data_IF_786490555048
#
_entry.id   IF_786490555048
#
_cell.length_a   1.000
_cell.length_b   1.000
_cell.length_c   1.000
_cell.angle_alpha   90.00
_cell.angle_beta   90.00
_cell.angle_gamma   90.00
#
_symmetry.space_group_name_H-M   'P 1'
#
loop_
_entity.id
_entity.type
_entity.pdbx_description
1 polymer ?
#
# COMPACT_ATOMS: atom_id res chain seq x y z
N UNK A 1 5.92 57.61 -1.21
CA UNK A 1 5.74 56.16 -1.81
C UNK A 1 6.25 55.46 -1.09
N UNK A 2 5.50 54.36 -0.18
CA UNK A 2 6.00 53.54 1.02
C UNK A 2 5.54 52.01 0.14
N UNK A 3 6.96 52.11 0.06
CA UNK A 3 7.60 50.75 -0.26
C UNK A 3 7.42 49.77 1.02
N UNK A 4 6.30 48.62 0.56
CA UNK A 4 6.09 47.17 1.48
C UNK A 4 6.75 46.26 1.64
N UNK A 5 7.56 46.16 2.08
CA UNK A 5 9.05 45.15 2.16
C UNK A 5 7.84 43.46 2.54
N UNK A 6 7.39 42.65 1.80
CA UNK A 6 7.28 41.98 2.39
C UNK A 6 8.40 41.06 2.55
N UNK A 7 8.20 40.38 4.14
CA UNK A 7 8.83 39.14 4.30
C UNK A 7 8.99 37.90 4.03
N UNK A 8 9.92 37.06 3.70
CA UNK A 8 9.91 36.31 2.87
C UNK A 8 9.59 34.95 4.05
N UNK A 9 8.08 34.31 3.55
CA UNK A 9 7.82 33.21 4.81
C UNK A 9 8.55 31.61 4.10
N UNK A 10 9.53 31.74 5.40
CA UNK A 10 9.90 30.63 5.62
C UNK A 10 9.10 29.10 5.76
N UNK A 11 9.31 28.09 4.83
CA UNK A 11 8.44 27.00 5.06
C UNK A 11 8.96 26.53 6.26
N UNK A 12 7.50 26.12 6.46
CA UNK A 12 7.48 25.41 7.97
C UNK A 12 8.63 23.95 7.65
N UNK A 13 9.49 23.89 8.16
CA UNK A 13 10.34 22.95 8.51
C UNK A 13 9.65 21.61 9.06
N UNK A 14 9.26 20.61 8.87
CA UNK A 14 8.35 19.42 9.42
C UNK A 14 9.39 18.69 10.40
N UNK A 15 8.98 19.00 12.03
CA UNK A 15 9.48 18.33 13.10
C UNK A 15 8.94 17.44 13.49
N UNK A 16 9.59 16.33 14.42
CA UNK A 16 9.16 15.22 14.70
C UNK A 16 9.22 15.71 15.96
N UNK A 17 8.34 15.46 16.95
CA UNK A 17 8.11 15.55 18.22
C UNK A 17 7.77 14.58 18.56
N UNK A 18 8.68 13.78 19.98
CA UNK A 18 8.32 12.34 20.73
C UNK A 18 7.52 13.23 21.88
N UNK A 19 6.16 12.18 22.19
CA UNK A 19 5.22 12.55 23.38
C UNK A 19 5.71 12.25 24.60
N UNK A 20 6.55 13.12 25.35
CA UNK A 20 6.83 12.55 26.85
C UNK A 20 6.25 11.58 28.20
N UNK A 21 4.83 11.57 27.57
CA UNK A 21 3.83 10.16 28.50
C UNK A 21 3.45 9.60 27.35
N UNK A 22 3.73 8.47 27.69
CA UNK A 22 3.39 7.33 26.57
C UNK A 22 2.14 6.22 27.34
N UNK A 23 1.20 6.11 26.63
CA UNK A 23 -0.18 5.19 27.15
C UNK A 23 0.17 3.53 26.99
N UNK A 24 0.28 3.20 28.38
CA UNK A 24 0.27 1.73 28.49
C UNK A 24 -1.04 1.22 28.90
N UNK A 25 -0.93 0.19 27.64
CA UNK A 25 -2.84 -0.85 27.81
C UNK A 25 -2.03 -1.85 27.94
N UNK A 26 -2.79 -2.45 29.00
CA UNK A 26 -2.15 -4.12 28.91
C UNK A 26 -2.99 -4.77 27.78
N UNK A 27 -2.26 -5.43 26.99
CA UNK A 27 -2.91 -6.40 25.37
C UNK A 27 -2.54 -7.54 26.62
N UNK A 28 -3.78 -8.47 26.02
CA UNK A 28 -3.82 -9.69 26.28
C UNK A 28 -2.80 -10.68 25.62
N UNK A 29 -2.33 -11.44 26.15
CA UNK A 29 -0.90 -12.26 25.50
C UNK A 29 -1.28 -13.54 25.22
N UNK A 30 -0.42 -14.07 23.65
CA UNK A 30 -0.99 -14.85 22.95
C UNK A 30 -1.57 -15.91 24.16
N UNK A 31 -0.60 -16.38 24.85
CA UNK A 31 -1.13 -17.75 25.35
C UNK A 31 -2.14 -17.26 26.53
N UNK A 32 -2.71 -16.65 26.54
CA UNK A 32 -4.38 -16.36 27.38
C UNK A 32 -5.06 -16.89 26.59
N UNK A 33 -4.94 -16.50 24.90
CA UNK A 33 -6.24 -16.94 23.63
C UNK A 33 -6.25 -18.65 24.18
N UNK A 34 -7.30 -19.27 24.27
CA UNK A 34 -7.68 -20.68 24.12
C UNK A 34 -7.37 -20.83 22.59
N UNK A 35 -7.36 -22.31 22.74
CA UNK A 35 -7.46 -22.79 20.99
C UNK A 35 -8.29 -22.22 19.80
N UNK A 36 -9.74 -21.99 20.53
CA UNK A 36 -10.63 -22.12 19.56
C UNK A 36 -10.59 -20.80 19.02
N UNK A 37 -10.39 -19.32 20.63
CA UNK A 37 -9.88 -18.00 19.61
C UNK A 37 -8.67 -17.71 18.98
N UNK A 38 -7.77 -19.00 19.16
CA UNK A 38 -6.84 -18.87 18.08
C UNK A 38 -7.02 -19.09 16.82
N UNK A 39 -7.58 -20.49 16.87
CA UNK A 39 -7.83 -20.73 15.54
C UNK A 39 -9.28 -19.68 14.83
N UNK A 40 -9.81 -18.84 15.80
CA UNK A 40 -11.03 -17.83 14.93
C UNK A 40 -10.31 -16.72 14.56
N UNK A 41 -8.89 -16.02 15.48
CA UNK A 41 -8.17 -15.16 15.36
C UNK A 41 -7.46 -14.90 13.82
N UNK A 42 -7.03 -16.02 13.51
CA UNK A 42 -6.22 -16.21 12.46
C UNK A 42 -6.86 -17.31 11.19
N UNK A 43 -6.29 -16.18 9.95
CA UNK A 43 -6.69 -17.22 9.05
C UNK A 43 -6.16 -18.39 8.53
N UNK A 44 -7.25 -19.88 8.06
CA UNK A 44 -5.88 -20.76 8.08
C UNK A 44 -6.02 -20.79 6.70
N UNK A 45 -5.18 -22.09 6.45
CA UNK A 45 -4.66 -22.30 4.36
C UNK A 45 -6.21 -22.68 4.16
N UNK A 46 -7.40 -22.93 4.52
CA UNK A 46 -8.49 -22.64 4.20
C UNK A 46 -8.89 -21.45 3.39
N UNK A 47 -8.47 -20.91 4.16
CA UNK A 47 -9.27 -19.37 4.35
C UNK A 47 -8.27 -18.59 3.25
N UNK A 48 -7.26 -18.58 3.51
CA UNK A 48 -5.77 -17.90 2.95
C UNK A 48 -6.20 -18.25 1.34
N UNK A 49 -6.41 -19.71 0.31
CA UNK A 49 -6.60 -20.17 -0.89
C UNK A 49 -8.22 -19.73 -0.89
N UNK A 50 -9.45 -19.89 0.18
CA UNK A 50 -10.44 -18.41 -0.09
C UNK A 50 -10.33 -17.51 -0.96
N UNK A 51 -9.28 -17.10 0.14
CA UNK A 51 -9.19 -15.00 -0.23
C UNK A 51 -8.67 -15.35 -1.61
N UNK A 52 -7.57 -16.35 -1.55
CA UNK A 52 -6.94 -15.41 -2.98
C UNK A 52 -7.90 -16.59 -4.35
N UNK A 53 -9.28 -17.17 -4.21
CA UNK A 53 -9.76 -17.68 -5.32
C UNK A 53 -10.93 -16.36 -5.53
N UNK A 54 -11.06 -15.47 -4.21
CA UNK A 54 -11.82 -14.73 -4.18
C UNK A 54 -11.39 -12.79 -5.28
N UNK A 55 -10.18 -12.73 -4.75
CA UNK A 55 -9.37 -11.81 -5.05
C UNK A 55 -9.12 -12.01 -6.55
N UNK A 56 -8.82 -14.27 -7.51
CA UNK A 56 -9.07 -13.81 -8.73
C UNK A 56 -10.28 -13.73 -9.59
N UNK A 57 -11.64 -13.71 -8.79
CA UNK A 57 -12.56 -14.25 -9.28
C UNK A 57 -12.70 -12.32 -9.26
N UNK A 58 -12.79 -11.58 -8.44
CA UNK A 58 -12.94 -9.85 -8.53
C UNK A 58 -12.39 -9.58 -9.51
N UNK A 59 -10.61 -10.11 -10.15
CA UNK A 59 -9.95 -9.60 -11.33
C UNK A 59 -10.31 -9.50 -12.54
N UNK A 60 -11.21 -11.05 -12.30
CA UNK A 60 -11.50 -11.59 -13.65
C UNK A 60 -13.00 -10.82 -14.13
N UNK A 61 -13.63 -10.47 -13.15
CA UNK A 61 -14.95 -9.52 -13.35
C UNK A 61 -14.53 -8.37 -13.59
N UNK A 62 -13.77 -7.70 -12.87
CA UNK A 62 -13.59 -6.24 -13.61
C UNK A 62 -12.80 -6.02 -14.66
N UNK A 63 -12.08 -7.42 -15.50
CA UNK A 63 -11.46 -7.67 -16.63
C UNK A 63 -12.66 -7.58 -17.53
N UNK A 64 -13.72 -8.35 -17.26
CA UNK A 64 -14.55 -8.57 -18.41
C UNK A 64 -15.85 -7.44 -18.03
N UNK A 65 -15.95 -6.91 -17.16
CA UNK A 65 -16.81 -5.32 -17.64
C UNK A 65 -16.13 -4.63 -17.78
N UNK A 66 -14.64 -4.02 -17.73
CA UNK A 66 -14.12 -3.40 -18.71
C UNK A 66 -14.25 -3.53 -20.33
N UNK A 67 -14.73 -4.92 -20.90
CA UNK A 67 -15.18 -5.25 -22.34
C UNK A 67 -15.89 -5.44 -22.47
N UNK A 68 -17.43 -5.20 -21.75
CA UNK A 68 -18.45 -4.53 -21.45
C UNK A 68 -18.76 -6.47 -22.22
N UNK A 69 -18.50 -7.59 -21.55
CA UNK A 69 -18.94 -8.88 -21.59
C UNK A 69 -19.50 -8.62 -20.30
N UNK A 70 -21.00 -9.06 -20.63
CA UNK A 70 -21.87 -9.71 -19.45
C UNK A 70 -21.62 -10.96 -19.08
N UNK A 71 -21.35 -11.20 -17.60
CA UNK A 71 -20.93 -12.65 -16.78
C UNK A 71 -22.09 -13.36 -16.55
N UNK A 72 -23.00 -14.23 -17.52
CA UNK A 72 -24.19 -14.55 -17.26
C UNK A 72 -24.55 -15.84 -16.46
N UNK A 73 -23.26 -16.33 -15.43
CA UNK A 73 -23.66 -17.62 -15.02
C UNK A 73 -23.10 -17.64 -12.91
N UNK A 74 -22.63 -16.56 -12.62
CA UNK A 74 -22.44 -16.38 -11.14
C UNK A 74 -22.33 -14.88 -10.64
N UNK A 75 -23.69 -14.83 -10.92
CA UNK A 75 -23.73 -13.13 -10.28
C UNK A 75 -24.53 -13.42 -9.09
N UNK A 76 -25.73 -14.65 -9.20
CA UNK A 76 -27.02 -14.38 -8.01
C UNK A 76 -25.93 -14.78 -6.40
N UNK A 77 -24.88 -14.86 -6.09
CA UNK A 77 -24.13 -15.08 -4.70
C UNK A 77 -23.35 -13.86 -4.49
N UNK A 78 -23.12 -12.71 -5.05
CA UNK A 78 -22.88 -11.81 -4.10
C UNK A 78 -23.35 -10.05 -5.13
N UNK A 79 -24.68 -10.46 -4.85
CA UNK A 79 -25.84 -8.99 -5.48
C UNK A 79 -25.15 -7.84 -5.25
N UNK A 80 -24.81 -7.95 -4.58
CA UNK A 80 -24.72 -6.43 -3.79
C UNK A 80 -22.97 -5.97 -3.64
N UNK A 81 -21.88 -6.13 -3.14
CA UNK A 81 -20.85 -6.43 -2.98
C UNK A 81 -19.74 -4.96 -3.56
N UNK A 82 -20.01 -3.54 -3.54
CA UNK A 82 -19.34 -3.21 -4.28
C UNK A 82 -17.73 -3.87 -4.48
N UNK A 83 -17.48 -3.73 -5.87
CA UNK A 83 -16.43 -5.00 -6.31
C UNK A 83 -14.88 -3.88 -5.70
N UNK A 84 -14.00 -4.11 -4.16
CA UNK A 84 -12.80 -3.66 -3.33
C UNK A 84 -11.99 -4.26 -4.47
N UNK A 85 -11.21 -3.40 -4.65
CA UNK A 85 -10.13 -3.25 -5.80
C UNK A 85 -8.65 -3.02 -5.06
N UNK A 86 -8.89 -2.97 -3.50
CA UNK A 86 -8.03 -2.44 -2.77
C UNK A 86 -7.16 -4.10 -2.46
N UNK A 87 -5.84 -3.43 -2.40
CA UNK A 87 -4.89 -4.72 -2.31
C UNK A 87 -4.79 -6.15 -3.35
N UNK A 88 -5.73 -5.58 -4.55
CA UNK A 88 -5.88 -6.43 -6.09
C UNK A 88 -4.98 -5.14 -6.68
N UNK A 89 -4.34 -4.31 -6.78
CA UNK A 89 -3.76 -3.01 -7.67
C UNK A 89 -2.31 -3.74 -8.39
N UNK A 90 -2.16 -4.98 -7.74
CA UNK A 90 -0.80 -5.42 -8.12
C UNK A 90 -0.97 -6.25 -9.26
N UNK A 91 -2.14 -6.91 -9.10
CA UNK A 91 -2.63 -7.94 -10.15
C UNK A 91 -2.81 -7.56 -11.55
N UNK A 92 -3.61 -6.05 -11.66
CA UNK A 92 -3.78 -5.19 -12.33
C UNK A 92 -2.47 -4.70 -12.74
N UNK A 93 -1.92 -5.51 -14.51
CA UNK A 93 -0.94 -5.61 -15.18
C UNK A 93 -1.11 -3.72 -14.85
N UNK A 94 -1.28 -2.89 -15.51
CA UNK A 94 -1.02 -1.43 -15.73
C UNK A 94 -0.31 -0.80 -14.48
N UNK A 95 -1.43 -1.35 -13.42
CA UNK A 95 -0.85 -0.46 -11.96
C UNK A 95 0.07 -0.79 -11.54
N UNK A 96 0.61 -2.50 -11.81
CA UNK A 96 1.91 -3.31 -11.42
C UNK A 96 3.27 -2.38 -12.34
N UNK A 97 2.83 -2.11 -13.50
CA UNK A 97 4.01 -1.45 -14.24
C UNK A 97 4.05 -0.15 -13.78
N UNK A 98 3.23 0.62 -13.11
CA UNK A 98 3.41 2.25 -12.93
C UNK A 98 3.71 1.80 -11.71
N UNK A 99 3.67 0.81 -10.32
CA UNK A 99 4.26 0.87 -9.43
C UNK A 99 5.62 0.52 -9.35
N UNK A 100 5.67 -0.83 -10.29
CA UNK A 100 7.66 -0.99 -10.99
C UNK A 100 8.35 0.42 -11.49
N UNK A 101 7.83 1.02 -12.43
CA UNK A 101 8.30 2.23 -12.82
C UNK A 101 8.57 2.86 -11.64
N UNK A 102 8.04 3.78 -11.24
CA UNK A 102 7.93 4.71 -9.76
C UNK A 102 8.70 4.52 -8.80
N UNK A 103 9.10 2.48 -8.33
CA UNK A 103 10.33 2.65 -7.52
C UNK A 103 11.50 2.45 -8.29
N UNK A 104 11.49 2.08 -9.40
CA UNK A 104 12.77 2.35 -9.90
C UNK A 104 13.61 3.60 -10.50
N UNK A 105 12.46 4.53 -10.97
CA UNK A 105 13.45 5.70 -10.86
C UNK A 105 13.24 6.70 -9.94
N UNK A 106 12.81 5.89 -8.74
CA UNK A 106 13.06 6.40 -7.35
C UNK A 106 14.57 5.75 -6.72
N UNK A 107 14.89 5.01 -7.53
CA UNK A 107 16.00 4.18 -7.19
C UNK A 107 17.48 4.86 -8.13
N UNK A 108 16.95 4.86 -8.76
CA UNK A 108 18.00 5.51 -9.92
C UNK A 108 18.45 6.58 -9.67
N UNK A 109 17.46 7.70 -9.40
CA UNK A 109 17.68 8.89 -8.62
C UNK A 109 18.68 8.61 -7.38
N UNK A 110 18.37 7.77 -6.89
CA UNK A 110 19.20 8.16 -5.21
C UNK A 110 20.27 7.40 -5.59
N UNK A 111 20.82 6.31 -6.65
CA UNK A 111 22.25 5.61 -7.22
C UNK A 111 22.67 6.92 -8.05
N UNK A 112 21.91 7.67 -8.80
CA UNK A 112 22.41 8.90 -9.50
C UNK A 112 23.09 10.28 -8.50
N UNK A 113 22.54 10.00 -7.86
CA UNK A 113 23.26 11.32 -6.95
C UNK A 113 24.30 10.69 -5.97
N UNK A 114 24.21 10.15 -5.44
CA UNK A 114 25.37 8.63 -4.86
C UNK A 114 26.57 8.85 -5.60
N UNK A 115 26.54 8.38 -7.00
CA UNK A 115 27.72 8.70 -8.10
C UNK A 115 28.04 10.11 -8.15
N UNK A 116 27.36 10.74 -8.37
CA UNK A 116 27.62 12.34 -8.15
C UNK A 116 28.35 12.78 -7.12
N UNK A 117 28.16 12.44 -5.81
CA UNK A 117 28.46 12.83 -4.58
C UNK A 117 30.22 12.15 -4.34
N UNK A 118 30.02 10.81 -4.89
CA UNK A 118 31.25 10.57 -4.92
C UNK A 118 32.32 10.39 -6.15
N UNK A 119 31.89 10.88 -7.13
CA UNK A 119 32.87 11.64 -8.70
C UNK A 119 33.59 12.92 -8.41
N UNK A 120 32.69 13.17 -7.45
CA UNK A 120 33.18 14.89 -6.98
C UNK A 120 34.16 14.80 -5.49
N UNK A 121 34.83 14.05 -5.35
CA UNK A 121 35.74 13.47 -4.40
C UNK A 121 35.31 14.08 -3.23
N UNK A 122 33.89 14.21 -2.36
CA UNK A 122 33.39 14.51 -1.35
C UNK A 122 33.37 13.36 -0.58
N UNK A 123 34.35 13.33 0.56
CA UNK A 123 34.59 12.30 1.43
C UNK A 123 33.29 12.35 2.44
N UNK A 124 32.17 13.40 2.29
CA UNK A 124 31.17 13.52 2.78
C UNK A 124 29.85 13.38 2.07
N UNK A 125 29.24 12.17 2.14
CA UNK A 125 28.02 11.77 1.47
C UNK A 125 26.83 12.96 2.53
N UNK A 126 26.23 13.91 1.21
CA UNK A 126 25.54 14.95 1.45
C UNK A 126 23.89 13.90 1.96
N UNK A 127 23.87 13.41 2.97
CA UNK A 127 22.26 13.00 2.89
C UNK A 127 21.36 13.68 2.84
N UNK A 128 21.16 14.61 3.48
CA UNK A 128 19.95 15.70 2.98
C UNK A 128 19.79 16.02 1.74
N UNK A 129 20.52 15.86 0.75
CA UNK A 129 19.95 15.98 -0.87
C UNK A 129 19.51 14.84 -1.62
N UNK A 130 19.83 13.87 -0.74
CA UNK A 130 19.29 12.45 -1.58
C UNK A 130 18.10 12.30 -0.73
N UNK A 131 17.94 12.37 0.29
CA UNK A 131 16.67 12.41 1.07
C UNK A 131 15.28 13.49 0.36
N UNK A 132 16.03 14.77 -0.05
CA UNK A 132 15.05 15.79 -0.58
C UNK A 132 14.81 15.11 -2.31
N UNK A 133 15.35 14.31 -3.52
CA UNK A 133 15.50 13.85 -4.23
C UNK A 133 14.51 12.33 -3.81
N UNK A 134 14.90 11.89 -2.78
CA UNK A 134 13.74 10.93 -2.93
C UNK A 134 12.51 11.49 -2.77
N UNK A 135 12.38 12.07 -1.32
CA UNK A 135 10.99 12.73 -1.58
C UNK A 135 9.93 13.40 -2.62
N UNK A 136 11.15 13.68 -3.31
CA UNK A 136 10.34 14.28 -4.74
C UNK A 136 10.01 13.40 -5.76
N UNK A 137 10.70 12.14 -5.58
CA UNK A 137 10.76 11.27 -6.60
C UNK A 137 9.60 10.24 -6.30
N UNK A 138 9.15 10.66 -4.80
CA UNK A 138 7.70 10.08 -4.12
C UNK A 138 7.02 10.13 -3.87
N UNK A 139 6.96 12.02 -4.21
CA UNK A 139 6.09 12.43 -3.70
C UNK A 139 4.30 12.26 -4.19
N UNK A 140 4.71 11.92 -5.80
CA UNK A 140 3.01 11.03 -6.34
C UNK A 140 2.44 10.36 -6.01
N UNK A 141 3.39 9.23 -5.50
CA UNK A 141 2.75 8.20 -5.02
C UNK A 141 2.46 7.83 -3.25
N UNK A 142 3.22 9.44 -2.59
CA UNK A 142 2.89 9.33 -1.63
C UNK A 142 1.02 10.24 -1.43
N UNK A 143 0.75 10.97 -2.29
CA UNK A 143 0.05 12.34 -2.60
C UNK A 143 -1.69 11.08 -2.71
N UNK A 144 -1.18 9.95 -3.97
CA UNK A 144 -2.50 9.12 -4.27
C UNK A 144 -2.77 8.44 -3.02
N UNK A 145 -1.63 7.94 -2.46
CA UNK A 145 -1.46 7.01 -1.38
C UNK A 145 -2.33 7.47 0.19
N UNK A 146 -2.42 9.12 0.39
CA UNK A 146 -3.07 9.77 1.17
C UNK A 146 -4.60 9.94 0.56
N UNK A 147 -5.04 10.33 -1.09
CA UNK A 147 -5.98 10.73 -1.62
C UNK A 147 -6.88 9.39 -0.96
N UNK A 148 -6.32 7.91 -1.36
CA UNK A 148 -6.81 6.71 -1.19
C UNK A 148 -7.50 6.89 0.14
N UNK A 149 -6.69 7.15 1.20
CA UNK A 149 -6.68 6.82 2.81
C UNK A 149 -8.35 7.31 2.73
N UNK A 150 -8.00 8.92 2.74
CA UNK A 150 -9.25 9.76 2.88
C UNK A 150 -10.47 8.98 2.42
N UNK A 151 -10.55 8.90 0.92
CA UNK A 151 -11.78 8.19 0.66
C UNK A 151 -12.28 7.03 1.20
N UNK A 152 -11.40 6.14 1.69
CA UNK A 152 -11.92 5.12 2.27
C UNK A 152 -12.43 5.13 3.64
N UNK A 153 -11.45 6.26 4.15
CA UNK A 153 -12.27 6.63 5.76
C UNK A 153 -13.39 7.24 5.80
N UNK A 154 -13.89 7.71 4.84
CA UNK A 154 -15.26 8.36 4.50
C UNK A 154 -16.23 7.16 4.24
N UNK A 155 -16.04 6.43 3.00
CA UNK A 155 -16.66 5.14 2.92
C UNK A 155 -17.10 4.09 4.44
N UNK A 156 -16.26 4.02 4.94
CA UNK A 156 -16.35 3.41 5.97
C UNK A 156 -17.01 3.92 7.21
N UNK A 157 -16.36 5.22 7.55
CA UNK A 157 -17.71 6.16 8.27
C UNK A 157 -19.29 6.15 7.47
N UNK A 158 -19.36 5.89 6.49
CA UNK A 158 -20.93 6.14 6.03
C UNK A 158 -21.44 5.06 6.30
N UNK A 159 -20.45 3.45 6.04
CA UNK A 159 -21.69 2.21 6.25
C UNK A 159 -21.64 1.98 8.03
N UNK A 160 -20.99 2.76 8.40
CA UNK A 160 -21.17 2.30 9.64
C UNK A 160 -21.88 3.67 10.93
N UNK A 161 -22.73 4.45 10.09
CA UNK A 161 -23.42 5.25 9.70
C UNK A 161 -24.81 4.90 9.78
N UNK A 162 -24.51 4.24 8.73
CA UNK A 162 -26.13 3.49 8.22
C UNK A 162 -26.95 2.88 9.05
N UNK A 163 -26.32 1.33 9.44
CA UNK A 163 -26.45 0.40 10.36
C UNK A 163 -26.95 1.10 11.54
N UNK A 164 -28.46 1.06 12.21
CA UNK A 164 -28.52 1.39 13.40
C UNK A 164 -27.60 0.66 14.84
N UNK A 165 -26.89 2.01 15.20
CA UNK A 165 -26.18 1.98 16.52
C UNK A 165 -26.85 0.96 17.55
N UNK A 166 -27.97 1.06 17.95
CA UNK A 166 -28.80 0.34 19.25
C UNK A 166 -28.65 -0.99 19.35
N UNK A 167 -27.52 -1.66 18.45
CA UNK A 167 -26.68 -2.83 18.80
C UNK A 167 -25.19 -3.08 18.47
N UNK A 168 -24.97 -1.74 18.90
CA UNK A 168 -23.01 -1.83 18.11
C UNK A 168 -22.43 -1.61 19.29
N UNK A 169 -22.59 -1.52 20.55
CA UNK A 169 -21.87 -0.72 21.41
C UNK A 169 -20.71 -1.91 22.34
N UNK A 170 -21.23 -2.62 21.52
CA UNK A 170 -20.46 -4.93 21.78
C UNK A 170 -19.51 -4.69 21.00
N UNK A 171 -18.92 -4.18 19.28
CA UNK A 171 -18.50 -4.57 18.47
C UNK A 171 -17.11 -4.24 18.70
N UNK A 172 -15.72 -4.42 18.75
CA UNK A 172 -14.82 -4.17 18.95
C UNK A 172 -13.89 -4.16 17.58
N UNK A 173 -13.68 -3.59 16.73
CA UNK A 173 -13.03 -4.03 15.54
C UNK A 173 -11.73 -4.77 15.52
N UNK A 174 -11.27 -5.99 15.93
CA UNK A 174 -9.97 -6.90 16.20
C UNK A 174 -9.90 -7.26 15.07
N UNK A 175 -9.21 -6.97 14.26
CA UNK A 175 -8.10 -6.54 12.55
C UNK A 175 -7.62 -5.50 12.69
N UNK A 176 -6.78 -5.28 13.16
CA UNK A 176 -5.35 -4.97 12.79
C UNK A 176 -4.24 -5.68 12.38
N UNK A 177 -4.03 -5.82 11.07
CA UNK A 177 -3.37 -6.71 10.35
C UNK A 177 -1.55 -6.61 10.95
N UNK A 178 -0.83 -7.67 10.97
CA UNK A 178 0.67 -7.22 10.98
C UNK A 178 1.21 -7.43 9.85
N UNK A 179 2.61 -6.57 9.82
CA UNK A 179 3.56 -6.19 9.21
C UNK A 179 3.78 -7.54 8.18
N UNK A 180 4.20 -9.02 8.57
CA UNK A 180 4.76 -9.89 8.74
C UNK A 180 4.56 -10.49 7.37
N UNK A 181 3.37 -11.03 7.52
CA UNK A 181 2.78 -11.40 5.89
C UNK A 181 2.92 -10.59 4.40
N UNK A 182 3.46 -9.31 4.57
CA UNK A 182 4.14 -8.67 3.13
C UNK A 182 5.51 -8.93 2.69
N UNK A 183 6.07 -9.61 3.30
CA UNK A 183 7.66 -9.84 3.17
C UNK A 183 7.57 -11.19 2.16
N UNK A 184 6.88 -12.28 2.71
CA UNK A 184 6.98 -13.48 1.74
C UNK A 184 6.16 -12.99 0.03
N UNK A 185 5.09 -12.16 0.28
CA UNK A 185 4.76 -12.09 -1.36
C UNK A 185 5.86 -11.25 -1.95
N UNK A 186 6.57 -10.83 -1.42
CA UNK A 186 7.69 -9.91 -1.96
C UNK A 186 8.59 -10.73 -2.48
N UNK A 187 8.97 -11.26 -2.01
CA UNK A 187 10.23 -12.60 -2.07
C UNK A 187 9.61 -13.20 -3.74
N UNK A 188 8.49 -13.64 -4.19
CA UNK A 188 7.84 -14.62 -5.06
C UNK A 188 8.39 -13.36 -6.17
N UNK A 189 7.29 -12.38 -6.27
CA UNK A 189 7.35 -11.56 -7.31
C UNK A 189 8.43 -10.92 -7.49
N UNK A 190 9.98 -10.92 -7.09
CA UNK A 190 11.31 -10.44 -7.66
C UNK A 190 11.29 -11.48 -8.18
N UNK A 191 11.52 -13.26 -7.94
CA UNK A 191 12.06 -13.88 -8.61
C UNK A 191 11.14 -13.87 -10.23
N UNK A 192 9.49 -13.75 -10.50
CA UNK A 192 8.84 -14.20 -11.61
C UNK A 192 9.67 -12.59 -12.27
N UNK A 193 9.99 -11.60 -11.92
CA UNK A 193 10.47 -10.30 -12.41
C UNK A 193 11.82 -10.43 -12.82
N UNK A 194 13.28 -11.11 -11.89
CA UNK A 194 14.19 -11.27 -12.60
C UNK A 194 13.83 -12.41 -14.16
N UNK A 195 13.33 -13.77 -14.01
CA UNK A 195 12.97 -14.08 -14.94
C UNK A 195 12.79 -13.75 -16.06
N UNK A 196 11.62 -12.75 -16.28
CA UNK A 196 11.09 -12.06 -17.50
C UNK A 196 12.28 -11.32 -18.18
N UNK A 197 13.26 -10.86 -17.14
CA UNK A 197 14.13 -9.90 -17.44
C UNK A 197 15.27 -10.20 -18.26
N UNK A 198 15.74 -11.81 -17.66
CA UNK A 198 16.24 -12.42 -18.44
C UNK A 198 15.97 -13.07 -19.61
N UNK A 199 14.72 -13.72 -19.66
CA UNK A 199 13.96 -14.33 -20.80
C UNK A 199 13.92 -12.84 -22.20
N UNK A 200 13.39 -11.62 -21.92
CA UNK A 200 13.95 -10.63 -22.76
C UNK A 200 15.09 -10.24 -23.37
N UNK A 201 16.08 -10.11 -22.43
CA UNK A 201 17.31 -10.29 -23.02
C UNK A 201 17.94 -11.48 -23.94
N UNK A 202 17.32 -12.55 -23.36
CA UNK A 202 17.82 -14.01 -24.13
C UNK A 202 17.39 -14.04 -25.80
N UNK A 203 15.89 -13.28 -25.30
CA UNK A 203 15.67 -13.36 -27.34
C UNK A 203 15.94 -12.24 -27.82
N UNK A 204 16.99 -10.81 -27.06
CA UNK A 204 17.37 -10.21 -28.35
C UNK A 204 18.75 -10.24 -28.44
N UNK A 205 19.60 -11.33 -28.02
CA UNK A 205 20.28 -11.89 -28.34
C UNK A 205 21.15 -12.45 -29.55
N UNK A 206 19.28 -13.01 -30.19
CA UNK A 206 19.57 -13.73 -31.80
C UNK A 206 19.31 -13.30 -32.70
#
# INVERSE_FOLDING_TARGET
MVSSTTTPTTKDQRSVSFKTKVLVRRIMHLSDYTKQEVGACWYDRADMERIKKHAKYTLKQFRLQKVGVECSEFDSLFEDDKLCLRGLEGYMEREMIRKLRRRYESIDIVLALQNQQYDHNSSVVNAETIARAYARATETSNRIARGWGIVYEHELGLTLIGDNYSNVLDYRPSSICSPQSRLAVIKESRKLLVWTICRNAMNHAK
#
